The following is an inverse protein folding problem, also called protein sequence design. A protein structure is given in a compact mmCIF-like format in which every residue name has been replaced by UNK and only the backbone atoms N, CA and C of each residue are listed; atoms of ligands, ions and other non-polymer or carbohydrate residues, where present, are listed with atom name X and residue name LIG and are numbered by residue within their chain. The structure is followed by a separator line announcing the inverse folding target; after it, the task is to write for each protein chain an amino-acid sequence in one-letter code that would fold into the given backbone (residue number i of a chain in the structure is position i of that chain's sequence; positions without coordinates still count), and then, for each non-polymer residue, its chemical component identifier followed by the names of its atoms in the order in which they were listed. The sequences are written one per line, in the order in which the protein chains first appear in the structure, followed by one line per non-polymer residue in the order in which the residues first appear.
data_IF_184079241014
#
_entry.id   IF_184079241014
#
_cell.length_a   1.000
_cell.length_b   1.000
_cell.length_c   1.000
_cell.angle_alpha   90.00
_cell.angle_beta   90.00
_cell.angle_gamma   90.00
#
_symmetry.space_group_name_H-M   'P 1'
#
loop_
_entity.id
_entity.type
_entity.pdbx_description
1 polymer ?
#
# COMPACT_ATOMS: atom_id res chain seq x y z
N UNK A 1 17.47 28.00 19.49
CA UNK A 1 16.27 27.40 18.31
C UNK A 1 16.39 27.05 17.86
N UNK A 2 17.08 25.78 17.21
CA UNK A 2 17.26 25.56 15.82
C UNK A 2 16.04 24.48 15.17
N UNK A 3 15.36 25.29 14.46
CA UNK A 3 14.35 24.65 13.78
C UNK A 3 14.79 23.87 12.27
N UNK A 4 14.82 22.70 11.72
CA UNK A 4 14.94 22.13 10.39
C UNK A 4 13.99 20.98 10.88
N UNK A 5 13.34 20.63 10.15
CA UNK A 5 12.74 20.80 8.57
C UNK A 5 12.27 19.13 7.97
N UNK A 6 11.06 19.28 8.06
CA UNK A 6 10.00 18.84 7.34
C UNK A 6 10.46 17.92 6.23
N UNK A 7 10.95 16.46 6.94
CA UNK A 7 10.60 14.78 5.62
C UNK A 7 9.21 14.83 4.94
N UNK A 8 9.93 15.94 3.76
CA UNK A 8 8.41 15.53 2.76
C UNK A 8 8.58 14.10 1.86
N UNK A 9 7.35 12.92 2.55
CA UNK A 9 7.19 12.53 1.48
C UNK A 9 7.58 11.68 0.01
N UNK A 10 8.76 11.45 -0.32
CA UNK A 10 8.86 11.33 -1.48
C UNK A 10 7.89 10.21 -2.27
N UNK A 11 6.93 11.40 -2.69
CA UNK A 11 5.97 11.47 -3.42
C UNK A 11 6.72 10.86 -5.03
N UNK A 12 6.73 9.58 -5.70
CA UNK A 12 7.61 9.29 -6.78
C UNK A 12 6.55 10.27 -8.41
N UNK A 13 7.81 11.35 -8.20
CA UNK A 13 7.24 11.75 -10.17
C UNK A 13 6.67 10.66 -10.88
N UNK A 14 5.38 10.35 -10.74
CA UNK A 14 5.06 9.30 -12.01
C UNK A 14 4.58 10.20 -13.35
N UNK A 15 5.75 8.96 -14.20
CA UNK A 15 4.93 9.91 -15.96
C UNK A 15 3.68 9.70 -16.13
N UNK A 16 3.10 10.48 -16.76
CA UNK A 16 1.34 10.26 -16.57
C UNK A 16 1.56 8.78 -17.65
N UNK A 17 0.89 8.35 -17.69
CA UNK A 17 0.00 6.88 -18.22
C UNK A 17 1.31 5.58 -17.95
N UNK A 18 2.40 5.99 -17.17
CA UNK A 18 3.54 4.73 -16.63
C UNK A 18 2.72 4.15 -16.04
N UNK A 19 3.16 2.16 -15.56
CA UNK A 19 3.08 1.73 -13.99
C UNK A 19 3.65 2.40 -12.92
N UNK A 20 2.88 2.50 -11.84
CA UNK A 20 3.09 2.49 -10.97
C UNK A 20 4.35 2.42 -10.23
N UNK A 21 5.06 3.33 -10.19
CA UNK A 21 6.53 2.68 -9.32
C UNK A 21 6.15 1.11 -8.10
N UNK A 22 7.20 0.21 -8.71
CA UNK A 22 7.09 -1.02 -7.27
C UNK A 22 8.32 -0.45 -6.28
N UNK A 23 7.35 -0.05 -5.26
CA UNK A 23 8.07 -0.32 -4.03
C UNK A 23 8.34 -1.47 -3.16
N UNK A 24 8.55 -2.56 -3.58
CA UNK A 24 9.11 -3.83 -2.61
C UNK A 24 10.57 -4.14 -3.04
N UNK A 25 11.04 -4.43 -1.57
CA UNK A 25 12.25 -4.79 -1.34
C UNK A 25 12.66 -6.31 -3.11
N UNK A 26 13.64 -5.44 -3.59
CA UNK A 26 14.33 -6.31 -4.54
C UNK A 26 14.26 -7.79 -4.58
N UNK A 27 13.27 -8.72 -4.96
CA UNK A 27 13.11 -10.05 -4.64
C UNK A 27 12.40 -10.66 -3.17
N UNK A 28 11.23 -9.32 -2.70
CA UNK A 28 10.82 -9.68 -1.62
C UNK A 28 9.67 -10.66 -2.60
N UNK A 29 8.89 -11.37 -1.83
CA UNK A 29 7.54 -12.43 -1.95
C UNK A 29 6.30 -11.58 -1.04
N UNK A 30 5.87 -12.09 -0.91
CA UNK A 30 4.56 -11.37 -0.41
C UNK A 30 4.89 -10.92 0.74
N UNK A 31 5.54 -11.37 1.51
CA UNK A 31 5.99 -10.99 3.08
C UNK A 31 6.36 -9.64 3.44
N UNK A 32 7.26 -9.72 2.62
CA UNK A 32 8.59 -8.82 2.17
C UNK A 32 7.60 -7.06 1.74
N UNK A 33 6.86 -7.61 0.33
CA UNK A 33 6.13 -6.56 -0.53
C UNK A 33 4.94 -5.71 0.77
N UNK A 34 4.50 -7.19 1.83
CA UNK A 34 3.83 -6.45 2.97
C UNK A 34 4.24 -5.32 3.96
N UNK A 35 5.35 -5.68 4.83
CA UNK A 35 6.07 -5.33 5.56
C UNK A 35 6.66 -4.35 5.06
N UNK A 36 7.21 -4.16 3.71
CA UNK A 36 7.68 -2.89 2.77
C UNK A 36 6.06 -1.61 3.45
N UNK A 37 4.62 -2.24 2.92
CA UNK A 37 3.80 -1.27 2.99
C UNK A 37 3.45 -0.84 4.03
N UNK A 38 3.47 -1.80 5.13
CA UNK A 38 3.64 -1.52 6.64
C UNK A 38 4.63 -0.48 6.66
N UNK A 39 5.96 -0.25 7.16
CA UNK A 39 6.93 0.28 7.03
C UNK A 39 6.65 1.94 6.02
N UNK A 40 6.76 2.11 5.12
CA UNK A 40 5.93 2.98 4.77
C UNK A 40 4.70 3.70 5.35
N UNK A 41 4.05 3.23 5.94
CA UNK A 41 2.88 4.05 6.57
C UNK A 41 2.64 3.76 7.58
N UNK A 42 3.94 3.67 8.34
CA UNK A 42 4.25 3.94 9.92
C UNK A 42 3.45 2.69 10.91
N UNK A 43 3.14 1.77 10.24
CA UNK A 43 2.74 0.62 10.84
C UNK A 43 4.18 -0.45 11.61
N UNK A 44 4.22 -0.98 12.64
CA UNK A 44 5.46 -1.70 12.88
C UNK A 44 4.96 -2.72 11.88
N UNK A 45 5.93 -3.42 12.11
CA UNK A 45 6.16 -4.57 10.82
C UNK A 45 5.43 -5.85 12.04
N UNK A 46 5.44 -5.76 12.83
CA UNK A 46 5.02 -7.10 13.90
C UNK A 46 3.72 -6.67 14.31
N UNK A 47 3.20 -5.65 13.94
CA UNK A 47 2.20 -5.62 14.50
C UNK A 47 0.63 -6.06 13.48
N UNK A 48 -0.26 -6.90 14.04
CA UNK A 48 -1.42 -7.95 13.98
C UNK A 48 -2.27 -6.55 13.45
N UNK A 49 -3.20 -7.23 11.59
CA UNK A 49 -4.49 -6.20 11.95
C UNK A 49 -4.98 -6.08 12.79
N UNK A 50 -5.76 -5.09 13.01
CA UNK A 50 -7.27 -4.84 14.20
C UNK A 50 -8.62 -5.56 13.66
N UNK A 51 -8.50 -5.07 12.06
CA UNK A 51 -9.60 -6.18 11.11
C UNK A 51 -8.68 -6.37 9.94
N UNK A 52 -9.58 -7.39 9.26
CA UNK A 52 -9.87 -7.47 7.85
C UNK A 52 -10.58 -7.95 7.24
N UNK A 53 -10.96 -7.58 6.39
CA UNK A 53 -12.12 -7.38 5.51
C UNK A 53 -11.60 -7.51 4.10
N UNK A 54 -13.26 -7.74 3.06
CA UNK A 54 -13.11 -8.21 2.26
C UNK A 54 -12.72 -6.71 0.98
N UNK A 55 -11.96 -7.36 -0.27
CA UNK A 55 -11.42 -5.93 -1.00
C UNK A 55 -12.48 -5.34 -1.64
N UNK A 56 -13.11 -4.54 -1.78
CA UNK A 56 -14.20 -4.27 -2.19
C UNK A 56 -13.46 -2.50 -2.93
N UNK A 57 -13.69 -2.46 -4.08
CA UNK A 57 -13.89 -1.65 -5.29
C UNK A 57 -14.95 -0.32 -4.89
N UNK A 58 -14.81 0.96 -5.48
CA UNK A 58 -15.53 1.94 -5.53
C UNK A 58 -16.66 1.79 -5.25
N UNK A 59 -17.11 0.87 -6.07
CA UNK A 59 -18.49 0.46 -6.29
C UNK A 59 -19.28 -0.26 -5.50
N UNK A 60 -18.87 -1.20 -4.07
CA UNK A 60 -18.93 -2.34 -3.58
C UNK A 60 -18.87 -3.32 -4.08
N UNK A 61 -18.06 -3.80 -5.42
CA UNK A 61 -17.88 -4.94 -5.94
C UNK A 61 -16.54 -5.67 -5.34
N UNK A 62 -17.18 -7.37 -5.15
CA UNK A 62 -16.06 -7.67 -4.54
C UNK A 62 -14.51 -7.97 -5.11
N UNK A 63 -13.59 -7.86 -4.84
CA UNK A 63 -12.10 -7.92 -5.97
C UNK A 63 -11.34 -9.19 -5.53
N UNK A 64 -10.31 -9.74 -5.89
CA UNK A 64 -9.41 -10.53 -5.56
C UNK A 64 -8.63 -10.07 -4.18
N UNK A 65 -8.49 -10.85 -2.83
CA UNK A 65 -8.05 -10.43 -2.10
C UNK A 65 -8.29 -9.73 -0.61
N UNK A 66 -7.81 -8.92 -0.11
CA UNK A 66 -8.21 -8.30 1.43
C UNK A 66 -8.09 -7.06 1.67
N UNK A 67 -8.35 -6.53 2.44
CA UNK A 67 -8.31 -5.37 3.03
C UNK A 67 -7.31 -5.49 4.46
N UNK A 68 -6.30 -5.37 5.15
CA UNK A 68 -5.89 -5.16 6.51
C UNK A 68 -5.80 -3.44 7.28
N UNK A 69 -6.86 -3.43 7.90
CA UNK A 69 -6.48 -2.50 8.62
C UNK A 69 -6.01 -2.64 10.19
N UNK A 70 -5.20 -1.33 10.06
CA UNK A 70 -4.00 -1.32 11.44
C UNK A 70 -4.68 -0.25 12.34
N UNK A 71 -5.05 -0.36 13.24
CA UNK A 71 -4.88 1.14 14.25
C UNK A 71 -3.30 1.34 14.96
N UNK A 72 -3.12 2.56 14.77
CA UNK A 72 -2.16 3.09 15.01
C UNK A 72 -2.36 4.59 15.90
N UNK A 73 -1.15 4.64 16.80
CA UNK A 73 -1.46 6.07 17.91
C UNK A 73 -1.16 7.34 16.72
N UNK A 74 -2.39 8.18 16.90
CA UNK A 74 -2.51 9.89 15.74
C UNK A 74 -1.80 10.66 17.04
N UNK A 75 -1.01 11.77 16.41
CA UNK A 75 -0.78 12.37 16.78
C UNK A 75 -1.94 13.39 17.01
N UNK A 76 -1.07 13.73 18.68
CA UNK A 76 -2.60 14.79 19.12
C UNK A 76 -3.45 13.35 20.55
N UNK A 77 -2.98 12.55 20.30
CA UNK A 77 -3.68 11.24 21.17
C UNK A 77 -5.09 10.74 20.47
N UNK A 78 -5.18 9.63 20.63
CA UNK A 78 -6.06 9.08 20.34
C UNK A 78 -5.45 7.58 19.41
N UNK A 79 -6.57 6.94 18.65
CA UNK A 79 -5.64 6.15 17.22
C UNK A 79 -6.17 6.78 15.80
N UNK A 80 -5.77 5.96 14.98
CA UNK A 80 -5.96 6.48 13.17
C UNK A 80 -6.13 4.86 12.76
N UNK A 81 -6.80 4.83 11.93
CA UNK A 81 -7.17 3.53 11.04
C UNK A 81 -6.29 4.09 10.12
N UNK A 82 -5.34 2.60 10.00
CA UNK A 82 -4.62 2.97 8.47
C UNK A 82 -4.95 1.11 7.77
N UNK A 83 -5.25 1.82 6.43
CA UNK A 83 -5.18 0.41 5.28
C UNK A 83 -4.58 0.04 4.22
N UNK A 84 -4.08 -1.41 4.32
CA UNK A 84 -3.16 -1.42 3.30
C UNK A 84 -4.00 -3.16 2.45
N UNK A 85 -4.01 -2.41 1.43
CA UNK A 85 -5.59 -3.25 0.44
C UNK A 85 -4.58 -4.22 -0.02
N UNK A 86 -5.04 -5.58 -0.32
CA UNK A 86 -4.51 -6.63 -1.01
C UNK A 86 -5.16 -7.11 -2.53
N UNK A 87 -4.56 -6.48 -3.74
CA UNK A 87 -4.93 -6.65 -4.64
C UNK A 87 -3.84 -7.87 -5.41
N UNK A 88 -4.55 -9.16 -4.74
CA UNK A 88 -4.04 -10.42 -5.08
C UNK A 88 -4.18 -10.98 -6.18
N UNK A 89 -5.16 -10.66 -6.95
CA UNK A 89 -5.38 -10.79 -8.43
C UNK A 89 -4.84 -9.75 -9.30
N UNK A 90 -3.97 -8.93 -8.92
CA UNK A 90 -3.62 -7.80 -9.40
C UNK A 90 -4.53 -6.73 -10.73
N UNK A 91 -4.02 -6.64 -11.92
CA UNK A 91 -4.82 -6.04 -13.00
C UNK A 91 -4.37 -6.13 -14.61
N UNK A 92 -5.08 -6.89 -14.97
CA UNK A 92 -5.39 -7.17 -16.49
C UNK A 92 -6.02 -6.22 -17.25
N UNK A 93 -5.77 -5.40 -18.28
CA UNK A 93 -5.94 -4.11 -18.81
C UNK A 93 -6.24 -4.87 -20.83
N UNK A 94 -5.62 -5.79 -20.93
CA UNK A 94 -5.53 -6.92 -22.33
C UNK A 94 -3.56 -6.65 -22.48
N UNK A 95 -3.74 -7.08 -23.39
CA UNK A 95 -2.72 -7.97 -24.02
C UNK A 95 -1.61 -6.29 -24.39
N UNK A 96 -0.54 -6.13 -24.00
CA UNK A 96 1.01 -5.52 -24.40
C UNK A 96 0.35 -4.31 -23.50
N UNK A 97 -1.13 -3.89 -22.38
CA UNK A 97 -0.70 -2.83 -21.86
C UNK A 97 -0.28 -2.58 -20.92
N UNK A 98 0.55 -1.49 -20.53
CA UNK A 98 1.83 -0.89 -19.67
C UNK A 98 1.06 -0.91 -18.59
N UNK A 99 -0.39 -0.59 -18.18
CA UNK A 99 -0.67 -0.96 -16.83
C UNK A 99 -1.06 -1.86 -15.82
N UNK A 100 -1.07 -3.29 -16.81
CA UNK A 100 -0.88 -4.38 -16.05
C UNK A 100 0.12 -4.75 -15.31
N UNK A 101 -0.41 -5.29 -14.35
CA UNK A 101 0.39 -6.12 -12.96
C UNK A 101 -0.26 -6.72 -12.30
N UNK A 102 0.85 -7.45 -11.88
CA UNK A 102 0.41 -8.87 -10.80
C UNK A 102 0.09 -8.50 -9.55
N UNK A 103 0.22 -9.78 -8.60
CA UNK A 103 -0.47 -9.20 -7.31
C UNK A 103 0.31 -8.50 -6.74
N UNK A 104 -0.48 -7.49 -5.61
CA UNK A 104 0.51 -6.50 -5.01
C UNK A 104 -0.72 -5.59 -4.06
N UNK A 105 0.55 -5.18 -3.05
CA UNK A 105 -0.69 -4.26 -1.86
C UNK A 105 -0.56 -3.04 -2.52
N UNK A 106 -1.23 -1.95 -1.65
CA UNK A 106 -1.50 -0.94 -1.34
C UNK A 106 -1.31 -0.20 -0.65
N UNK A 107 -0.98 1.05 -0.20
CA UNK A 107 -0.96 1.67 0.68
C UNK A 107 -1.77 3.08 0.77
N UNK A 108 -2.55 4.38 1.88
CA UNK A 108 -3.15 4.86 1.65
C UNK A 108 -2.38 5.99 0.84
N UNK A 109 -1.28 6.20 0.74
CA UNK A 109 -0.17 6.91 -0.04
C UNK A 109 -0.44 6.65 -1.54
N UNK A 110 -1.29 5.50 -1.73
CA UNK A 110 -1.36 5.03 -3.16
C UNK A 110 0.38 4.58 -3.66
N UNK A 111 1.03 4.18 -2.90
CA UNK A 111 2.06 3.53 -3.39
C UNK A 111 1.84 1.73 -3.71
N UNK A 112 2.78 0.86 -4.39
CA UNK A 112 2.46 -0.17 -4.74
C UNK A 112 3.66 -1.28 -4.50
N UNK A 113 3.60 -2.28 -4.18
CA UNK A 113 3.78 -3.17 -4.01
C UNK A 113 3.64 -4.68 -4.33
N UNK A 114 4.60 -4.98 -4.93
CA UNK A 114 4.70 -6.12 -5.85
C UNK A 114 5.34 -7.33 -5.51
N UNK A 115 4.47 -8.43 -5.49
CA UNK A 115 5.14 -9.41 -5.22
C UNK A 115 4.34 -11.05 -5.52
#
# INVERSE_FOLDING_TARGET
MAAMGILAGRGSSSVKGAAPENMSPLGAGRAGAFNEAKRQSGIPTSQQPSKVTLNLDKRGNLQPGLIYEFEVPASGGGVKTIRIRDDSGGHDFGVGNSQNRGSHFNDESGNHYDY
#
